data_IF_024837899616
#
_entry.id   IF_024837899616
#
_cell.length_a   1.000
_cell.length_b   1.000
_cell.length_c   1.000
_cell.angle_alpha   90.00
_cell.angle_beta   90.00
_cell.angle_gamma   90.00
#
_symmetry.space_group_name_H-M   'P 1'
#
loop_
_entity.id
_entity.type
_entity.pdbx_description
1 polymer ?
#
# COMPACT_ATOMS: atom_id res chain seq x y z
N UNK A 1 -15.53 1.57 -1.51
CA UNK A 1 -14.61 0.45 -1.67
C UNK A 1 -14.66 0.49 -3.26
N UNK A 2 -13.49 0.37 -3.65
CA UNK A 2 -13.25 0.12 -5.25
C UNK A 2 -13.35 -1.25 -5.89
N UNK A 3 -13.93 -1.42 -6.87
CA UNK A 3 -13.62 -3.04 -7.64
C UNK A 3 -12.40 -2.90 -8.44
N UNK A 4 -11.89 -3.53 -8.08
CA UNK A 4 -10.67 -4.74 -8.86
C UNK A 4 -11.42 -5.79 -9.79
N UNK A 5 -10.77 -5.73 -10.98
CA UNK A 5 -10.80 -7.06 -11.95
C UNK A 5 -10.15 -7.99 -11.92
N UNK A 6 -9.14 -8.08 -11.00
CA UNK A 6 -8.10 -8.90 -11.00
C UNK A 6 -7.16 -9.33 -11.87
N UNK A 7 -6.95 -10.55 -11.89
CA UNK A 7 -6.04 -11.10 -12.98
C UNK A 7 -4.72 -11.54 -12.39
N UNK A 8 -4.07 -12.00 -13.14
CA UNK A 8 -2.44 -12.51 -12.96
C UNK A 8 -1.42 -11.14 -12.72
N UNK A 9 -0.54 -11.45 -11.54
CA UNK A 9 0.13 -10.31 -11.76
C UNK A 9 1.59 -11.16 -10.84
N UNK A 10 3.06 -10.48 -10.92
CA UNK A 10 4.03 -10.55 -10.19
C UNK A 10 3.97 -10.68 -8.28
N UNK A 11 3.96 -11.28 -7.28
CA UNK A 11 3.96 -10.98 -6.44
C UNK A 11 5.12 -11.43 -5.88
N UNK A 12 5.44 -10.42 -5.12
CA UNK A 12 7.04 -10.39 -3.75
C UNK A 12 8.30 -9.59 -5.17
N UNK A 13 9.31 -9.67 -4.57
CA UNK A 13 10.36 -8.76 -5.04
C UNK A 13 11.61 -9.83 -5.79
N UNK A 14 12.10 -9.55 -6.86
CA UNK A 14 13.17 -10.14 -7.55
C UNK A 14 14.68 -9.60 -6.01
N UNK A 15 14.53 -9.69 -5.16
CA UNK A 15 15.91 -9.18 -3.79
C UNK A 15 16.04 -10.60 -3.25
N UNK A 16 16.95 -11.34 -3.54
CA UNK A 16 17.86 -12.21 -2.84
C UNK A 16 18.27 -12.43 -1.41
N UNK A 17 18.44 -11.03 -1.27
CA UNK A 17 18.91 -10.68 0.20
C UNK A 17 17.65 -10.37 1.00
N UNK A 18 16.46 -10.98 0.35
CA UNK A 18 14.75 -10.62 1.55
C UNK A 18 14.83 -11.70 2.37
N UNK A 19 14.64 -11.55 3.81
CA UNK A 19 14.63 -12.67 4.39
C UNK A 19 12.65 -13.15 4.72
N UNK A 20 12.22 -12.09 4.09
CA UNK A 20 10.99 -12.19 4.75
C UNK A 20 10.09 -12.77 3.71
N UNK A 21 9.94 -13.46 3.19
CA UNK A 21 9.47 -14.40 1.77
C UNK A 21 8.99 -13.72 1.55
N UNK A 22 9.60 -12.63 0.85
CA UNK A 22 9.12 -11.60 -0.61
C UNK A 22 9.92 -11.85 -1.88
N UNK A 23 11.08 -12.94 -1.82
CA UNK A 23 11.47 -13.56 -2.65
C UNK A 23 10.88 -14.91 -2.54
N UNK A 24 11.11 -16.05 -3.47
CA UNK A 24 11.13 -15.17 -4.74
C UNK A 24 10.01 -14.80 -5.80
N UNK A 25 9.89 -13.94 -6.48
CA UNK A 25 8.97 -13.55 -7.27
C UNK A 25 8.04 -14.43 -8.06
N UNK A 26 6.55 -14.43 -7.71
CA UNK A 26 5.68 -15.59 -8.02
C UNK A 26 4.48 -15.02 -8.69
N UNK A 27 3.93 -15.59 -10.08
CA UNK A 27 3.05 -15.47 -10.59
C UNK A 27 1.93 -16.07 -9.44
N UNK A 28 0.78 -14.58 -9.28
CA UNK A 28 0.26 -15.25 -8.32
C UNK A 28 -1.45 -14.37 -9.34
N UNK A 29 -2.36 -15.09 -9.56
CA UNK A 29 -3.49 -14.63 -9.63
C UNK A 29 -4.43 -13.99 -8.43
N UNK A 30 -5.34 -13.20 -8.61
CA UNK A 30 -7.11 -13.07 -7.49
C UNK A 30 -7.76 -12.87 -8.85
N UNK A 31 -8.74 -13.13 -8.04
CA UNK A 31 -10.45 -13.33 -8.55
C UNK A 31 -11.06 -11.37 -8.63
N UNK A 32 -12.03 -11.12 -9.71
CA UNK A 32 -12.21 -9.82 -9.54
C UNK A 32 -12.55 -9.73 -7.58
N UNK A 33 -12.38 -8.45 -7.16
CA UNK A 33 -12.96 -8.44 -6.00
C UNK A 33 -13.11 -6.49 -5.29
N UNK A 34 -13.95 -6.34 -3.79
CA UNK A 34 -14.16 -5.68 -3.77
C UNK A 34 -12.78 -4.81 -2.88
N UNK A 35 -11.98 -3.87 -2.65
CA UNK A 35 -11.17 -3.17 -1.37
C UNK A 35 -11.87 -1.69 -1.15
N UNK A 36 -11.46 -1.77 0.56
CA UNK A 36 -11.72 -0.29 0.66
C UNK A 36 -10.68 0.46 0.38
N UNK A 37 -10.77 1.97 -0.23
CA UNK A 37 -9.79 2.43 -0.48
C UNK A 37 -9.25 3.09 0.20
N UNK A 38 -9.14 3.39 1.40
CA UNK A 38 -8.58 3.62 3.10
C UNK A 38 -8.56 2.35 4.06
N UNK A 39 -7.81 2.62 4.59
CA UNK A 39 -7.91 2.06 6.36
C UNK A 39 -9.03 1.97 6.86
N UNK A 40 -9.80 1.31 7.41
CA UNK A 40 -10.66 1.51 8.54
C UNK A 40 -10.38 2.59 9.70
N UNK A 41 -11.16 3.27 9.19
CA UNK A 41 -10.87 4.88 10.26
C UNK A 41 -11.49 5.00 12.06
N UNK A 42 -10.83 5.25 12.43
CA UNK A 42 -11.87 5.60 13.83
C UNK A 42 -12.82 5.83 14.43
N UNK A 43 -13.78 6.97 13.29
CA UNK A 43 -14.92 6.97 13.23
C UNK A 43 -15.49 5.71 12.88
N UNK A 44 -15.27 4.90 11.74
CA UNK A 44 -16.13 3.81 11.02
C UNK A 44 -15.83 2.92 12.40
N UNK A 45 -14.88 2.57 13.03
CA UNK A 45 -14.60 2.12 14.35
C UNK A 45 -15.50 1.97 15.18
N UNK A 46 -15.37 3.45 15.88
CA UNK A 46 -16.23 3.50 16.80
C UNK A 46 -17.76 3.47 16.67
N UNK A 47 -18.45 3.87 15.37
CA UNK A 47 -19.69 3.33 15.11
C UNK A 47 -20.05 1.37 14.70
N UNK A 48 -18.82 0.96 14.82
CA UNK A 48 -18.93 -0.83 14.89
C UNK A 48 -19.39 -1.06 16.12
N UNK A 49 -18.45 -0.20 17.01
CA UNK A 49 -18.50 -0.52 18.84
C UNK A 49 -20.03 -0.09 19.42
N UNK A 50 -20.46 0.97 18.95
CA UNK A 50 -21.85 1.56 18.78
C UNK A 50 -23.24 0.78 18.42
N UNK A 51 -22.62 0.06 17.51
CA UNK A 51 -23.66 -1.09 16.75
C UNK A 51 -23.78 -2.08 17.57
N UNK A 52 -22.55 -2.93 17.96
CA UNK A 52 -21.98 -3.97 18.58
C UNK A 52 -21.59 -3.77 20.14
N UNK A 53 -23.01 -3.74 20.88
CA UNK A 53 -23.01 -3.12 21.92
C UNK A 53 -22.54 -4.36 23.01
N UNK A 54 -21.00 -4.07 23.74
CA UNK A 54 -20.68 -4.89 24.63
C UNK A 54 -20.02 -5.95 24.25
N UNK A 55 -19.61 -5.80 22.49
CA UNK A 55 -17.83 -5.73 21.86
C UNK A 55 -16.90 -5.12 22.59
N UNK A 56 -15.85 -6.20 22.91
CA UNK A 56 -14.68 -5.76 23.84
C UNK A 56 -13.13 -6.20 23.17
N UNK A 57 -12.53 -5.26 22.17
CA UNK A 57 -11.01 -5.44 21.60
C UNK A 57 -10.25 -6.31 22.42
N UNK A 58 -8.86 -7.40 21.64
CA UNK A 58 -8.25 -8.10 22.31
C UNK A 58 -7.17 -6.65 23.80
N UNK A 59 -7.05 -6.05 22.77
CA UNK A 59 -6.53 -4.72 24.04
C UNK A 59 -7.33 -4.03 24.79
N UNK A 60 -8.75 -3.92 25.00
CA UNK A 60 -9.87 -4.05 25.73
C UNK A 60 -9.23 -4.98 27.04
N UNK A 61 -9.50 -6.59 26.64
CA UNK A 61 -9.86 -7.80 27.55
C UNK A 61 -8.59 -7.69 28.11
N UNK A 62 -7.12 -7.86 27.51
CA UNK A 62 -5.97 -7.84 28.08
C UNK A 62 -5.70 -6.18 29.02
N UNK A 63 -6.36 -5.11 28.47
CA UNK A 63 -6.12 -3.96 29.25
C UNK A 63 -4.60 -3.47 29.09
N UNK A 64 -3.83 -3.80 28.06
CA UNK A 64 -2.75 -2.86 27.88
C UNK A 64 -2.60 -2.77 26.21
N UNK A 65 -1.70 -2.34 25.50
CA UNK A 65 -1.39 -1.93 24.11
C UNK A 65 -0.19 -1.90 23.96
N UNK A 66 0.70 -2.37 22.56
CA UNK A 66 2.30 -1.56 22.72
C UNK A 66 1.67 -0.25 21.82
N UNK A 67 2.68 0.44 22.46
CA UNK A 67 2.89 2.30 22.10
C UNK A 67 4.17 2.59 22.06
N UNK A 68 4.73 3.26 21.18
CA UNK A 68 5.80 4.02 20.66
C UNK A 68 6.50 4.51 21.96
N UNK A 69 7.60 4.40 22.04
CA UNK A 69 8.02 5.18 23.12
C UNK A 69 7.98 6.92 23.41
N UNK A 70 8.15 7.93 22.96
CA UNK A 70 8.08 9.04 22.04
C UNK A 70 6.52 9.31 22.49
N UNK A 71 5.76 8.37 22.42
CA UNK A 71 4.16 8.56 23.02
C UNK A 71 3.63 8.40 23.90
N UNK A 72 4.57 7.73 24.46
CA UNK A 72 4.00 7.46 26.24
C UNK A 72 4.18 8.48 27.01
N UNK A 73 3.15 8.76 27.67
CA UNK A 73 3.20 10.02 28.87
C UNK A 73 2.89 9.65 29.73
N UNK A 74 3.79 9.85 31.04
CA UNK A 74 3.93 9.66 32.30
C UNK A 74 5.06 8.50 32.54
N UNK A 75 4.98 7.85 33.87
CA UNK A 75 5.87 6.66 34.58
C UNK A 75 5.66 5.60 34.01
N UNK A 76 4.40 5.35 33.65
CA UNK A 76 4.15 3.51 33.30
C UNK A 76 5.45 2.94 32.52
N UNK A 77 6.89 3.23 32.35
CA UNK A 77 7.47 2.76 31.36
C UNK A 77 8.16 1.36 32.26
N UNK A 78 7.23 0.16 32.25
CA UNK A 78 7.84 -1.13 33.27
C UNK A 78 8.80 -1.81 31.93
N UNK A 79 9.88 -2.19 32.58
CA UNK A 79 10.17 -3.01 32.27
C UNK A 79 11.30 -3.47 31.10
N UNK A 80 11.83 -2.42 30.26
CA UNK A 80 13.13 -2.38 29.33
C UNK A 80 13.01 -0.52 28.73
N UNK A 81 14.44 -0.31 29.63
CA UNK A 81 14.45 1.24 29.07
C UNK A 81 15.03 1.21 27.63
N UNK A 82 15.28 1.02 26.99
CA UNK A 82 16.37 0.60 25.50
C UNK A 82 15.00 0.58 24.88
N UNK A 83 13.73 -0.50 25.07
CA UNK A 83 12.86 -0.70 24.06
C UNK A 83 11.99 0.14 23.48
N UNK A 84 11.92 0.66 22.03
CA UNK A 84 11.37 1.26 21.72
C UNK A 84 9.80 1.33 21.60
N UNK A 85 9.35 -0.08 21.52
CA UNK A 85 7.90 -0.18 22.21
C UNK A 85 7.45 -0.78 23.20
N UNK A 86 6.74 -0.04 24.54
CA UNK A 86 6.34 0.02 25.22
C UNK A 86 4.97 -0.67 25.50
N UNK A 87 4.50 -1.66 27.06
CA UNK A 87 3.66 -1.88 27.34
C UNK A 87 2.84 -0.59 27.99
N UNK A 88 1.43 -0.53 27.21
CA UNK A 88 0.95 0.61 28.50
C UNK A 88 -0.18 0.12 28.62
N UNK A 89 -0.57 0.48 30.14
CA UNK A 89 -1.75 0.28 30.36
C UNK A 89 -3.38 0.92 30.47
N UNK A 90 -4.02 -0.10 29.62
CA UNK A 90 -4.94 0.63 29.36
C UNK A 90 -5.12 1.82 27.72
N UNK A 91 -4.38 1.12 27.42
CA UNK A 91 -3.70 1.78 25.54
C UNK A 91 -4.89 1.06 25.13
N UNK A 92 -5.53 1.66 24.26
CA UNK A 92 -6.60 0.97 23.16
C UNK A 92 -7.19 1.87 22.36
N UNK A 93 -8.25 0.94 21.63
CA UNK A 93 -8.84 1.89 20.17
C UNK A 93 -9.00 3.36 20.19
N UNK A 94 -9.54 3.76 21.40
CA UNK A 94 -10.00 4.98 21.51
C UNK A 94 -9.36 5.98 22.56
N UNK A 95 -8.22 5.36 23.01
CA UNK A 95 -7.12 6.06 24.20
C UNK A 95 -5.86 4.74 23.49
N UNK A 96 -5.07 5.50 22.34
CA UNK A 96 -4.21 4.95 21.67
C UNK A 96 -2.40 5.39 22.11
N UNK A 97 -2.07 6.27 23.05
CA UNK A 97 -1.39 6.92 24.06
C UNK A 97 -1.53 6.64 25.39
N UNK A 98 -3.07 6.00 25.63
CA UNK A 98 -3.11 5.29 26.86
C UNK A 98 -4.03 5.93 27.51
N UNK A 99 -4.76 6.13 29.30
CA UNK A 99 -5.61 6.43 29.56
C UNK A 99 -6.06 7.52 29.63
N UNK A 100 -4.79 8.82 29.43
CA UNK A 100 -5.22 10.41 29.38
C UNK A 100 -5.18 10.79 28.05
N UNK A 101 -5.10 9.41 26.72
CA UNK A 101 -5.42 9.88 25.00
C UNK A 101 -6.74 9.88 24.83
N UNK A 102 -6.85 10.43 23.89
CA UNK A 102 -8.19 10.37 22.77
C UNK A 102 -8.24 10.42 21.62
N UNK A 103 -8.96 9.85 20.72
CA UNK A 103 -9.00 9.96 18.96
C UNK A 103 -9.99 11.10 18.61
N UNK A 104 -10.65 11.98 19.78
CA UNK A 104 -11.66 13.07 19.35
C UNK A 104 -11.34 14.02 17.94
N UNK A 105 -9.91 13.92 18.65
CA UNK A 105 -9.30 15.15 17.23
C UNK A 105 -8.89 13.88 16.01
N UNK A 106 -9.14 12.68 16.01
CA UNK A 106 -8.40 11.69 14.92
C UNK A 106 -9.59 10.86 14.43
N UNK A 107 -10.73 11.40 14.20
CA UNK A 107 -12.00 10.29 13.68
C UNK A 107 -11.76 9.97 12.47
N UNK A 108 -10.45 11.09 11.79
CA UNK A 108 -9.96 9.98 10.11
C UNK A 108 -9.07 9.83 9.98
N UNK A 109 -8.49 9.30 11.03
CA UNK A 109 -7.38 8.63 11.20
C UNK A 109 -7.35 6.56 11.18
N UNK A 110 -6.61 6.46 10.41
CA UNK A 110 -6.83 4.51 10.83
C UNK A 110 -6.81 4.54 12.02
N UNK A 111 -8.04 3.04 12.77
CA UNK A 111 -7.94 3.07 14.15
C UNK A 111 -6.76 1.72 13.90
N UNK A 112 -5.69 1.72 15.62
CA UNK A 112 -4.74 1.08 15.91
C UNK A 112 -5.06 0.23 16.94
N UNK A 113 -4.06 -0.35 17.75
CA UNK A 113 -4.43 -1.26 18.66
C UNK A 113 -5.98 -2.47 18.82
N UNK A 114 -5.97 -2.70 17.41
CA UNK A 114 -6.83 -3.61 16.87
C UNK A 114 -6.06 -4.97 16.48
N UNK A 115 -6.20 -6.11 16.86
CA UNK A 115 -5.92 -7.30 16.49
C UNK A 115 -6.25 -7.93 15.28
N UNK A 116 -6.17 -9.07 15.23
CA UNK A 116 -6.89 -9.85 13.59
C UNK A 116 -8.23 -10.07 14.03
N UNK A 117 -8.40 -10.45 15.09
CA UNK A 117 -10.02 -11.07 15.63
C UNK A 117 -10.54 -9.79 15.89
N UNK A 118 -10.14 -8.41 15.91
CA UNK A 118 -10.66 -7.63 15.88
C UNK A 118 -11.70 -7.13 14.29
N UNK A 119 -10.03 -6.79 13.33
CA UNK A 119 -10.64 -6.57 12.40
C UNK A 119 -11.38 -7.79 11.29
N UNK A 120 -11.63 -9.08 12.02
CA UNK A 120 -12.32 -9.59 11.52
C UNK A 120 -13.60 -9.74 11.55
N UNK A 121 -13.86 -9.31 12.85
CA UNK A 121 -15.11 -9.25 13.69
C UNK A 121 -15.55 -7.59 13.11
N UNK A 122 -15.06 -6.89 12.99
CA UNK A 122 -15.41 -5.67 12.34
C UNK A 122 -15.68 -6.23 10.52
N UNK A 123 -14.90 -6.48 10.02
CA UNK A 123 -15.15 -6.29 8.55
C UNK A 123 -16.49 -7.34 8.34
N UNK A 124 -16.32 -8.43 9.26
CA UNK A 124 -17.86 -9.26 8.92
C UNK A 124 -19.25 -8.89 9.53
N UNK A 125 -19.23 -7.85 10.20
CA UNK A 125 -20.48 -6.95 11.02
C UNK A 125 -20.94 -6.02 9.58
N UNK A 126 -20.29 -5.63 8.98
CA UNK A 126 -20.35 -4.68 7.38
C UNK A 126 -20.41 -5.93 6.67
N UNK A 127 -20.77 -7.45 6.74
CA UNK A 127 -20.87 -8.35 5.25
C UNK A 127 -19.50 -7.94 4.28
N UNK A 128 -18.07 -7.67 4.98
CA UNK A 128 -16.95 -7.90 4.07
C UNK A 128 -16.09 -8.82 4.85
N UNK A 129 -14.92 -8.93 4.20
CA UNK A 129 -14.15 -9.93 4.96
C UNK A 129 -12.50 -9.01 5.05
N UNK A 130 -11.50 -9.47 5.64
CA UNK A 130 -9.88 -9.16 5.37
C UNK A 130 -9.64 -9.27 4.26
N UNK A 131 -8.66 -8.81 3.87
CA UNK A 131 -8.23 -9.20 2.60
C UNK A 131 -7.08 -9.90 2.47
N UNK A 132 -7.00 -11.19 1.30
CA UNK A 132 -5.84 -12.16 0.99
C UNK A 132 -4.72 -11.22 1.16
N UNK A 133 -3.31 -11.84 1.41
CA UNK A 133 -1.91 -11.09 1.11
C UNK A 133 -2.05 -10.74 -0.36
N UNK A 134 -2.57 -12.11 -1.51
CA UNK A 134 -2.19 -11.68 -2.81
C UNK A 134 -3.20 -10.65 -3.28
N UNK A 135 -4.45 -10.15 -2.48
CA UNK A 135 -5.44 -9.24 -3.00
C UNK A 135 -4.65 -7.95 -2.62
N UNK A 136 -4.10 -7.54 -1.45
CA UNK A 136 -3.61 -6.74 -0.82
C UNK A 136 -2.99 -6.27 -1.53
N UNK A 137 -1.64 -6.93 -1.83
CA UNK A 137 -0.46 -6.42 -2.55
C UNK A 137 -1.17 -6.60 -4.32
N UNK A 138 -1.44 -7.17 -5.10
CA UNK A 138 -2.08 -6.53 -5.96
C UNK A 138 -3.02 -5.27 -6.18
N UNK A 139 -3.56 -5.01 -4.95
CA UNK A 139 -4.35 -3.90 -4.69
C UNK A 139 -3.23 -2.41 -4.77
N UNK A 140 -2.00 -3.26 -4.02
CA UNK A 140 -1.25 -2.19 -3.85
C UNK A 140 -0.48 -1.46 -5.19
N UNK A 141 -0.33 -2.60 -5.47
CA UNK A 141 0.52 -2.68 -7.35
C UNK A 141 -0.14 -1.64 -7.95
N UNK A 142 -1.40 -1.42 -7.77
CA UNK A 142 -1.74 -0.48 -9.04
C UNK A 142 -2.06 -0.60 -10.34
N UNK A 143 -1.89 -1.87 -10.81
CA UNK A 143 -1.70 -1.84 -12.44
C UNK A 143 -0.11 -2.07 -12.86
N UNK A 144 0.69 -1.43 -11.95
CA UNK A 144 2.28 -1.69 -12.25
C UNK A 144 2.80 -2.86 -12.04
N UNK A 145 3.96 -3.50 -12.92
CA UNK A 145 4.52 -4.33 -12.70
C UNK A 145 5.64 -4.67 -12.13
N UNK A 146 6.52 -5.22 -11.43
CA UNK A 146 7.53 -5.07 -10.79
C UNK A 146 7.96 -4.09 -10.33
N UNK A 147 7.13 -3.22 -9.40
CA UNK A 147 7.71 -1.87 -8.53
C UNK A 147 7.90 -1.55 -7.39
N UNK A 148 8.79 -1.28 -6.53
CA UNK A 148 8.77 -1.11 -5.65
C UNK A 148 8.26 -0.53 -4.58
N UNK A 149 7.26 0.70 -4.91
CA UNK A 149 6.25 1.58 -4.40
C UNK A 149 4.78 1.46 -5.74
N UNK A 150 3.76 1.47 -4.32
CA UNK A 150 2.81 1.85 -5.33
C UNK A 150 2.42 3.13 -6.57
N UNK A 151 3.17 3.57 -6.60
CA UNK A 151 3.29 4.53 -7.52
C UNK A 151 4.44 4.27 -8.47
N UNK A 152 5.73 3.07 -8.39
CA UNK A 152 6.52 2.98 -9.58
C UNK A 152 7.66 2.67 -8.61
N UNK A 153 8.59 3.03 -9.26
CA UNK A 153 9.96 2.41 -8.78
C UNK A 153 11.00 3.21 -7.85
N UNK A 154 10.90 4.49 -8.14
CA UNK A 154 11.57 6.02 -7.67
C UNK A 154 10.77 6.17 -6.31
N UNK A 155 11.13 6.44 -5.38
CA UNK A 155 10.70 6.78 -3.98
C UNK A 155 10.55 8.14 -4.40
N UNK A 156 9.14 9.06 -3.61
CA UNK A 156 8.82 10.54 -3.71
C UNK A 156 8.52 10.66 -2.87
N UNK A 157 8.53 11.91 -2.02
CA UNK A 157 8.33 12.10 -0.99
C UNK A 157 6.97 12.76 -1.11
N UNK A 158 6.50 13.19 0.69
CA UNK A 158 5.05 13.44 0.85
C UNK A 158 3.87 12.38 -0.17
N UNK A 159 4.61 11.00 -0.48
CA UNK A 159 3.46 10.10 -0.65
C UNK A 159 2.48 9.01 0.28
N UNK A 160 3.88 8.91 1.62
CA UNK A 160 3.15 7.87 2.76
C UNK A 160 3.69 8.37 3.66
N UNK A 161 3.35 8.29 5.21
CA UNK A 161 3.85 8.51 6.38
C UNK A 161 4.58 7.15 6.90
N UNK A 162 5.91 7.85 7.15
CA UNK A 162 7.19 6.97 7.35
C UNK A 162 8.26 7.46 7.98
N UNK A 163 8.93 6.84 8.88
CA UNK A 163 10.29 7.58 9.91
C UNK A 163 10.99 7.80 8.89
N UNK A 164 11.16 9.62 9.38
CA UNK A 164 12.26 10.09 8.79
C UNK A 164 13.50 10.64 10.14
N UNK A 165 15.08 10.12 9.94
CA UNK A 165 15.76 10.25 11.16
C UNK A 165 16.12 9.31 11.30
N UNK A 166 16.76 9.65 13.18
CA UNK A 166 17.20 8.25 14.22
C UNK A 166 15.93 7.59 14.58
N UNK A 167 15.96 6.63 14.60
CA UNK A 167 15.03 5.82 15.28
C UNK A 167 15.52 5.27 16.60
N UNK A 168 14.53 5.53 17.68
CA UNK A 168 13.22 5.62 17.73
C UNK A 168 13.30 7.25 18.70
N UNK A 169 13.87 7.79 18.82
CA UNK A 169 14.04 9.22 18.50
C UNK A 169 15.02 10.03 17.98
N UNK A 170 13.88 10.92 17.45
CA UNK A 170 14.46 12.48 16.14
C UNK A 170 13.73 12.01 14.99
N UNK A 171 12.35 11.23 15.09
CA UNK A 171 12.10 12.04 13.79
C UNK A 171 12.11 13.18 13.40
N UNK A 172 12.05 13.69 12.31
CA UNK A 172 12.16 14.68 11.34
C UNK A 172 11.01 15.63 10.98
N UNK A 173 9.86 14.43 10.80
CA UNK A 173 8.47 14.56 10.48
C UNK A 173 8.83 15.61 8.75
N UNK A 174 9.53 15.10 7.80
CA UNK A 174 9.91 15.36 7.07
C UNK A 174 8.30 14.85 5.90
N UNK A 175 7.63 14.25 6.36
CA UNK A 175 6.37 14.01 5.74
C UNK A 175 5.29 14.60 6.17
N UNK A 176 5.67 15.53 6.99
CA UNK A 176 4.60 16.53 8.28
C UNK A 176 3.76 15.90 9.76
N UNK A 177 4.08 14.22 9.71
CA UNK A 177 3.61 13.71 10.44
C UNK A 177 4.51 13.17 11.47
N UNK A 178 4.28 12.89 12.80
CA UNK A 178 5.36 12.17 13.98
C UNK A 178 4.83 10.83 14.18
N UNK A 179 3.63 10.88 14.31
CA UNK A 179 2.91 9.03 14.50
C UNK A 179 1.94 9.09 13.25
N UNK A 180 0.99 8.60 13.32
CA UNK A 180 -0.76 8.25 12.59
C UNK A 180 -0.39 9.64 11.99
N UNK A 181 -1.10 9.20 10.29
CA UNK A 181 -1.70 10.55 9.50
C UNK A 181 -3.23 10.48 9.52
N UNK A 182 -4.20 11.04 8.96
CA UNK A 182 -5.23 11.32 8.23
C UNK A 182 -5.51 10.14 7.12
N UNK A 183 -5.80 9.34 7.17
CA UNK A 183 -6.17 8.36 6.03
C UNK A 183 -6.13 8.70 4.42
N UNK A 184 -6.96 10.14 4.36
CA UNK A 184 -6.05 11.24 3.03
C UNK A 184 -5.31 12.09 3.08
N UNK A 185 -4.13 11.67 4.36
CA UNK A 185 -3.52 12.81 3.81
C UNK A 185 -2.31 13.24 2.96
N UNK A 186 -2.48 11.81 2.31
CA UNK A 186 -1.36 11.70 0.64
C UNK A 186 -2.02 11.56 -0.10
N UNK A 187 -2.14 12.03 -1.73
CA UNK A 187 -2.51 11.62 -2.59
C UNK A 187 -2.53 10.12 -2.66
N UNK A 188 -3.63 9.52 -3.58
CA UNK A 188 -3.66 8.28 -4.24
C UNK A 188 -2.41 8.07 -4.38
N UNK A 189 -2.20 6.60 -4.06
CA UNK A 189 -0.74 5.93 -3.87
C UNK A 189 -0.47 5.24 -5.35
N UNK A 190 -1.96 5.10 -5.99
CA UNK A 190 -1.49 4.20 -6.94
C UNK A 190 -2.89 4.58 -8.50
N UNK A 191 -2.82 3.69 -9.43
CA UNK A 191 -4.19 4.18 -10.06
C UNK A 191 -5.25 3.52 -10.14
N UNK A 192 -5.49 2.65 -9.33
CA UNK A 192 -6.80 2.08 -8.85
C UNK A 192 -7.51 3.05 -7.53
N UNK A 193 -6.84 3.59 -7.80
CA UNK A 193 -7.25 5.19 -6.35
C UNK A 193 -7.41 4.63 -5.24
N UNK A 194 -6.23 4.60 -4.93
CA UNK A 194 -6.12 3.72 -3.21
C UNK A 194 -5.13 4.61 -2.51
N UNK A 195 -5.74 4.69 -1.24
CA UNK A 195 -4.98 5.49 -0.06
C UNK A 195 -3.73 4.64 0.74
N UNK A 196 -2.57 4.66 1.17
CA UNK A 196 -2.38 4.34 2.23
C UNK A 196 -2.14 2.92 2.51
N UNK A 197 -2.00 2.33 1.03
CA UNK A 197 -1.50 0.97 0.80
C UNK A 197 0.38 1.25 1.19
N UNK A 198 0.61 1.89 1.57
CA UNK A 198 2.06 1.88 2.41
C UNK A 198 2.27 3.01 3.19
N UNK A 199 2.77 2.38 4.51
CA UNK A 199 3.27 3.54 5.54
C UNK A 199 2.28 3.80 6.43
N UNK A 200 1.92 4.97 6.98
CA UNK A 200 1.12 5.12 8.10
C UNK A 200 0.97 3.37 9.03
N UNK A 201 -0.02 2.78 8.90
CA UNK A 201 -0.07 1.47 9.75
C UNK A 201 -0.08 -0.04 8.77
N UNK A 202 0.64 -0.61 9.24
CA UNK A 202 0.32 -2.06 9.10
C UNK A 202 -1.16 -2.39 9.18
N UNK A 203 -1.33 -3.25 7.89
CA UNK A 203 -2.55 -3.94 7.91
C UNK A 203 -3.06 -5.58 8.18
N UNK A 204 -3.56 -6.06 8.61
CA UNK A 204 -4.13 -7.48 8.83
C UNK A 204 -4.22 -7.89 7.41
N UNK A 205 -3.63 -9.15 7.30
CA UNK A 205 -4.50 -9.64 5.88
C UNK A 205 -4.97 -11.54 6.64
N UNK A 206 -5.93 -12.12 5.87
CA UNK A 206 -6.40 -13.22 6.25
C UNK A 206 -5.69 -14.49 4.91
N UNK A 207 -4.42 -14.38 5.06
CA UNK A 207 -3.38 -15.11 4.85
C UNK A 207 -2.13 -15.67 6.59
N UNK A 208 -2.34 -17.10 6.50
CA UNK A 208 -1.38 -17.68 7.48
C UNK A 208 0.22 -17.05 6.61
N UNK A 209 1.04 -16.65 7.75
CA UNK A 209 2.57 -16.29 7.20
C UNK A 209 2.95 -17.42 7.64
N UNK A 210 3.86 -17.89 6.42
CA UNK A 210 4.75 -19.12 6.52
C UNK A 210 5.97 -18.31 5.91
N UNK A 211 6.87 -18.29 6.16
CA UNK A 211 8.58 -18.43 6.11
C UNK A 211 9.80 -19.52 6.60
N UNK A 212 10.48 -19.98 5.70
CA UNK A 212 11.16 -20.97 5.69
C UNK A 212 11.84 -20.91 6.90
N UNK A 213 12.75 -19.57 7.38
CA UNK A 213 13.37 -19.22 8.70
C UNK A 213 12.97 -19.26 9.61
N UNK A 214 11.62 -19.04 10.12
CA UNK A 214 10.40 -19.10 11.31
C UNK A 214 10.53 -20.48 11.90
N UNK A 215 10.65 -21.38 12.60
CA UNK A 215 10.11 -22.23 13.02
C UNK A 215 8.49 -22.55 12.59
N UNK A 216 8.22 -23.43 12.54
CA UNK A 216 6.75 -24.17 11.76
C UNK A 216 5.95 -23.95 13.00
N UNK A 217 5.62 -24.61 14.07
CA UNK A 217 5.11 -24.16 15.77
C UNK A 217 4.73 -22.73 15.67
N UNK A 218 5.88 -21.84 15.68
CA UNK A 218 5.64 -20.51 15.73
C UNK A 218 4.67 -19.73 15.06
N UNK A 219 4.86 -20.07 13.41
CA UNK A 219 4.62 -19.33 12.25
C UNK A 219 2.97 -20.04 11.82
N UNK A 220 2.37 -21.44 12.10
CA UNK A 220 1.20 -22.14 12.19
C UNK A 220 0.44 -21.53 13.20
N UNK A 221 0.58 -19.88 13.91
CA UNK A 221 0.30 -19.01 14.59
C UNK A 221 -0.30 -17.48 14.25
N UNK A 222 0.19 -17.37 13.19
CA UNK A 222 0.36 -15.92 12.61
C UNK A 222 0.08 -15.69 11.25
N UNK A 223 -0.45 -14.61 10.87
CA UNK A 223 -0.96 -13.87 9.99
C UNK A 223 -0.63 -12.70 9.36
N UNK A 224 -0.07 -12.79 7.84
CA UNK A 224 0.65 -11.53 7.69
C UNK A 224 -0.17 -10.81 7.40
N UNK A 225 0.82 -9.32 7.87
CA UNK A 225 0.51 -7.98 8.17
C UNK A 225 1.37 -7.24 6.07
N UNK A 226 0.84 -6.44 6.08
CA UNK A 226 1.75 -5.61 4.87
C UNK A 226 1.40 -4.16 5.01
N UNK A 227 2.19 -3.34 3.96
CA UNK A 227 2.32 -2.13 3.88
C UNK A 227 3.44 -1.00 4.82
N UNK A 228 4.02 -1.98 6.02
CA UNK A 228 4.71 -1.33 6.66
C UNK A 228 3.85 0.07 7.20
N UNK A 229 4.54 0.77 8.23
CA UNK A 229 3.76 1.93 9.03
C UNK A 229 4.51 3.35 9.24
N UNK A 230 4.25 4.28 9.95
CA UNK A 230 5.04 5.32 10.45
C UNK A 230 6.25 5.38 11.10
N UNK A 231 6.62 4.32 11.34
CA UNK A 231 7.93 3.63 11.91
C UNK A 231 9.02 3.45 10.92
N UNK A 232 8.18 2.66 10.05
CA UNK A 232 9.45 2.20 9.25
C UNK A 232 9.88 3.11 7.64
N UNK A 233 11.21 3.05 7.77
CA UNK A 233 11.96 3.53 7.02
C UNK A 233 12.32 2.92 5.41
N UNK A 234 12.48 4.12 4.54
CA UNK A 234 13.17 3.86 2.88
C UNK A 234 13.99 2.96 3.21
N UNK A 235 15.00 2.60 3.33
CA UNK A 235 15.99 1.86 3.37
C UNK A 235 16.32 1.22 4.26
N UNK A 236 15.67 0.69 5.18
CA UNK A 236 15.27 -0.26 5.76
C UNK A 236 16.66 -0.17 7.67
N UNK A 237 16.87 1.44 7.51
CA UNK A 237 18.33 1.39 8.74
C UNK A 237 17.23 1.80 9.63
N UNK A 238 16.24 1.62 10.24
CA UNK A 238 15.33 1.50 10.94
C UNK A 238 13.98 0.53 10.50
N UNK A 239 13.36 -0.53 11.63
CA UNK A 239 12.73 -1.03 11.45
C UNK A 239 12.73 -1.64 9.97
N UNK A 240 11.22 -1.55 9.28
CA UNK A 240 11.32 -2.70 7.91
C UNK A 240 12.12 -1.22 6.72
N UNK A 241 12.51 -1.96 5.86
CA UNK A 241 12.40 -1.47 4.33
C UNK A 241 11.10 -1.69 3.57
N UNK A 242 11.22 -0.20 3.55
CA UNK A 242 9.47 0.31 2.82
C UNK A 242 9.16 -0.27 1.42
N UNK A 243 8.32 -0.92 0.76
CA UNK A 243 8.21 -1.44 -0.37
C UNK A 243 6.73 -2.30 -0.35
N UNK A 244 6.50 -2.66 -1.25
CA UNK A 244 5.30 -3.22 -2.08
C UNK A 244 5.20 -4.90 -1.80
N UNK A 245 5.82 -5.41 -1.62
CA UNK A 245 5.98 -6.67 -1.23
C UNK A 245 6.57 -6.78 0.33
N UNK A 246 6.83 -6.04 1.10
CA UNK A 246 7.28 -6.12 2.54
C UNK A 246 6.04 -6.95 3.06
N UNK A 247 6.62 -7.48 4.23
CA UNK A 247 5.85 -8.60 4.55
C UNK A 247 6.50 -8.90 6.51
N UNK A 248 4.97 -8.95 7.34
CA UNK A 248 5.70 -9.85 8.43
C UNK A 248 4.93 -10.62 9.21
N UNK A 249 5.20 -11.55 9.90
CA UNK A 249 4.15 -12.11 10.68
C UNK A 249 3.45 -11.83 11.56
N UNK A 250 2.14 -11.73 12.68
CA UNK A 250 2.40 -11.56 14.19
C UNK A 250 1.04 -12.17 14.20
N UNK A 251 1.13 -12.61 15.45
CA UNK A 251 -0.03 -13.35 16.18
C UNK A 251 -1.32 -12.71 16.11
N UNK A 252 -2.42 -13.60 16.10
CA UNK A 252 -3.74 -13.10 15.60
C UNK A 252 -4.34 -11.92 17.21
N UNK A 253 -3.41 -12.03 17.82
CA UNK A 253 -3.59 -11.08 19.46
C UNK A 253 -3.17 -9.57 19.66
N UNK A 254 -2.00 -9.93 18.86
CA UNK A 254 -0.87 -8.69 18.56
C UNK A 254 -1.32 -7.73 18.61
N UNK A 255 -1.90 -6.30 19.48
CA UNK A 255 -1.83 -5.07 19.01
C UNK A 255 -1.42 -4.28 19.19
N UNK A 256 -0.78 -3.18 18.48
CA UNK A 256 0.02 -1.80 18.61
C UNK A 256 -0.52 -0.78 17.86
N UNK A 257 0.09 0.38 18.36
CA UNK A 257 0.02 2.08 18.22
C UNK A 257 -0.27 1.82 16.23
N UNK A 258 0.92 1.01 16.04
CA UNK A 258 1.15 1.15 13.87
C UNK A 258 0.64 -0.12 13.24
N UNK A 259 -0.62 -1.12 13.77
CA UNK A 259 -1.34 -1.94 13.35
C UNK A 259 -2.57 -1.73 13.05
N UNK A 260 -2.96 -1.45 11.80
CA UNK A 260 -4.52 -1.43 11.53
C UNK A 260 -5.12 -2.61 10.82
N UNK A 261 -6.16 -2.45 9.87
CA UNK A 261 -6.83 -3.33 8.60
C UNK A 261 -7.11 -2.19 7.77
N UNK A 262 -7.43 -2.72 6.78
CA UNK A 262 -8.99 -2.47 5.66
C UNK A 262 -9.64 -3.87 5.38
N UNK A 263 -11.27 -4.19 5.07
CA UNK A 263 -11.48 -4.72 4.42
C UNK A 263 -11.79 -5.10 2.74
N UNK A 264 -11.81 -6.28 2.39
CA UNK A 264 -12.09 -6.56 1.39
C UNK A 264 -13.37 -7.56 0.58
N UNK A 265 -14.02 -7.61 -0.25
CA UNK A 265 -15.32 -8.16 -0.45
C UNK A 265 -15.34 -8.45 -1.90
N UNK A 266 -15.59 -10.55 -1.93
CA UNK A 266 -15.75 -11.24 -3.53
C UNK A 266 -16.28 -10.38 -4.04
N UNK A 267 -16.88 -10.03 -5.59
CA UNK A 267 -17.10 -9.98 -6.07
C UNK A 267 -17.86 -11.47 -6.91
N UNK A 268 -19.38 -11.12 -7.03
CA UNK A 268 -20.57 -12.29 -6.78
C UNK A 268 -20.64 -12.65 -8.33
N UNK A 269 -20.21 -11.34 -9.37
CA UNK A 269 -20.21 -11.33 -10.87
C UNK A 269 -19.63 -10.22 -11.53
N UNK A 270 -18.87 -9.72 -11.85
CA UNK A 270 -18.61 -9.09 -12.58
C UNK A 270 -18.63 -9.00 -14.18
N UNK A 271 -19.50 -8.30 -14.59
CA UNK A 271 -20.05 -8.41 -15.99
C UNK A 271 -19.44 -7.12 -16.52
N UNK A 272 -18.08 -7.35 -17.01
CA UNK A 272 -18.02 -6.40 -18.01
C UNK A 272 -19.05 -6.31 -19.31
N UNK A 273 -19.47 -5.02 -19.49
CA UNK A 273 -20.22 -4.95 -20.88
C UNK A 273 -18.79 -5.13 -21.83
N UNK A 274 -19.25 -5.83 -22.92
CA UNK A 274 -17.61 -5.65 -23.84
C UNK A 274 -17.48 -4.27 -24.10
N UNK A 275 -16.22 -4.00 -23.91
CA UNK A 275 -15.02 -2.95 -24.01
C UNK A 275 -15.44 -2.44 -25.89
N UNK A 276 -15.96 -1.80 -26.51
CA UNK A 276 -16.25 -1.51 -28.07
C UNK A 276 -15.09 -2.19 -28.71
N UNK A 277 -15.05 -2.47 -29.70
CA UNK A 277 -13.89 -3.00 -30.09
C UNK A 277 -13.23 -1.21 -30.51
N UNK A 278 -11.66 -1.60 -30.52
CA UNK A 278 -11.31 -0.20 -30.61
C UNK A 278 -11.89 0.25 -31.88
N UNK A 279 -12.18 1.52 -31.97
CA UNK A 279 -12.77 1.62 -33.30
C UNK A 279 -11.93 1.65 -34.59
N UNK A 280 -12.40 0.34 -35.19
CA UNK A 280 -11.39 0.86 -36.48
C UNK A 280 -11.13 2.32 -36.67
N UNK A 281 -10.04 2.68 -36.55
CA UNK A 281 -9.97 4.22 -37.70
C UNK A 281 -9.53 3.25 -39.12
N UNK A 282 -11.23 3.90 -39.42
CA UNK A 282 -11.08 3.87 -40.92
C UNK A 282 -10.19 4.84 -41.70
N UNK A 283 -9.64 4.45 -42.24
CA UNK A 283 -8.32 5.40 -42.73
C UNK A 283 -8.78 6.82 -42.89
N UNK A 284 -8.71 7.45 -42.84
CA UNK A 284 -9.11 8.95 -42.95
C UNK A 284 -9.23 9.11 -44.02
N UNK A 285 -10.50 9.60 -44.50
CA UNK A 285 -10.89 10.23 -45.89
C UNK A 285 -10.26 11.50 -46.32
N UNK A 286 -9.10 11.54 -47.02
CA UNK A 286 -8.56 12.17 -47.54
C UNK A 286 -9.25 13.43 -47.37
N UNK A 287 -8.71 14.96 -47.16
CA UNK A 287 -9.42 16.02 -47.66
C UNK A 287 -9.88 16.18 -48.95
N UNK A 288 -10.94 16.14 -49.66
CA UNK A 288 -11.41 16.16 -51.29
C UNK A 288 -10.95 17.81 -51.51
N UNK A 289 -9.40 17.89 -51.74
CA UNK A 289 -9.00 19.04 -52.23
C UNK A 289 -8.96 18.83 -54.01
N UNK A 290 -9.41 20.46 -54.04
CA UNK A 290 -9.27 20.18 -56.00
C UNK A 290 -8.10 19.45 -56.84
N UNK A 291 -8.60 18.71 -57.57
CA UNK A 291 -7.58 18.36 -58.92
C UNK A 291 -7.36 19.38 -59.65
N UNK A 292 -5.85 19.88 -59.48
CA UNK A 292 -5.07 20.26 -60.81
C UNK A 292 -4.51 19.66 -61.11
N UNK A 293 -4.12 18.80 -62.54
CA UNK A 293 -3.43 18.46 -63.49
C UNK A 293 -1.58 18.84 -62.79
N UNK A 294 -0.89 18.24 -62.77
CA UNK A 294 0.62 18.32 -63.50
C UNK A 294 0.57 16.53 -63.81
N UNK A 295 0.95 15.78 -64.92
CA UNK A 295 1.78 14.81 -64.96
C UNK A 295 3.28 15.52 -65.51
N UNK A 296 4.28 14.54 -65.37
CA UNK A 296 5.55 14.51 -65.50
C UNK A 296 6.34 15.42 -65.20
N UNK A 297 7.39 15.18 -64.27
CA UNK A 297 8.78 15.72 -64.06
C UNK A 297 9.81 14.60 -62.99
N UNK A 298 9.88 13.48 -63.38
CA UNK A 298 11.11 12.51 -62.75
C UNK A 298 12.16 12.78 -64.41
N UNK A 299 13.26 13.16 -64.17
CA UNK A 299 14.10 13.46 -64.86
C UNK A 299 15.27 14.52 -64.78
N UNK A 300 15.76 14.90 -63.76
CA UNK A 300 16.91 15.83 -63.72
C UNK A 300 18.15 15.39 -63.26
N UNK A 301 19.16 15.05 -63.74
CA UNK A 301 20.12 13.86 -63.17
C UNK A 301 21.49 14.82 -62.50
N UNK A 302 20.69 16.14 -62.61
CA UNK A 302 21.71 17.47 -61.98
C UNK A 302 21.66 17.66 -60.31
N UNK A 303 20.58 17.18 -60.13
CA UNK A 303 19.35 17.08 -58.46
C UNK A 303 20.34 15.97 -58.08
N UNK A 304 20.86 14.79 -58.36
CA UNK A 304 20.87 13.83 -57.58
C UNK A 304 22.84 14.15 -57.40
N UNK A 305 23.33 14.17 -58.04
CA UNK A 305 25.12 15.07 -57.86
C UNK A 305 24.90 16.07 -57.15
N UNK A 306 23.78 17.07 -56.73
CA UNK A 306 23.81 18.08 -55.78
C UNK A 306 23.94 17.34 -54.48
N UNK A 307 22.94 16.95 -54.67
CA UNK A 307 22.64 15.95 -53.11
C UNK A 307 23.75 15.00 -52.25
N UNK A 308 24.63 14.30 -53.93
CA UNK A 308 25.42 13.55 -53.25
C UNK A 308 27.02 14.90 -52.54
N UNK A 309 27.16 16.11 -53.39
CA UNK A 309 28.24 16.75 -52.79
C UNK A 309 28.06 17.42 -51.75
N UNK A 310 26.61 17.38 -51.08
CA UNK A 310 26.31 18.32 -50.20
C UNK A 310 26.51 16.89 -48.77
N UNK A 311 26.41 15.43 -49.05
CA UNK A 311 26.45 14.68 -48.37
C UNK A 311 28.18 14.24 -47.85
N UNK A 312 28.95 14.70 -49.36
CA UNK A 312 30.42 14.81 -48.77
C UNK A 312 30.87 15.87 -47.57
N UNK A 313 30.27 17.24 -47.74
CA UNK A 313 30.88 18.48 -46.95
C UNK A 313 30.38 17.89 -45.71
N UNK A 314 29.24 17.52 -45.36
CA UNK A 314 28.40 17.09 -43.82
C UNK A 314 29.73 16.13 -43.38
N UNK A 315 30.25 14.76 -43.70
CA UNK A 315 31.87 14.43 -43.42
C UNK A 315 32.70 14.92 -42.94
N UNK A 316 32.91 15.80 -43.64
CA UNK A 316 34.49 16.54 -43.16
C UNK A 316 34.11 17.97 -42.02
N UNK A 317 33.09 18.02 -41.60
CA UNK A 317 33.08 19.06 -40.53
C UNK A 317 32.56 17.87 -38.95
N UNK A 318 33.03 17.11 -38.73
CA UNK A 318 32.79 15.82 -37.71
C UNK A 318 33.99 15.20 -37.19
#
# INVERSE_FOLDING_TARGET
MKVLEGGKFLKGINDPKSETGEYPVEVAEVKPFYIDVYPVTNAQFWKFKQLRTGYKTDAETQNWSYVLRPFVNGTEVAQFKDAPWVEVKGAQWDKPEGPNSTILDRLDYPVVHVSYHDAKAFCEHYKKRIPLEVEWEFAARGGYYAKDYPWGDRYQKNRANLWQGKFPNGNTKADKWEGLSPVHAFSAQNDFGLYDMQGNVWEWTDTRYYERVVPRHVQDRMYVVKGCSFVDTRDGRANSIVRVAQRMGLVPSYTAQNVGFRCAKSAKHYWKPPVAPPKKVLPMDRPSGPRHHLRSEMADPDLAEKLKQQRLKRKEEL
#
